data_IF_591080505198
#
_entry.id   IF_591080505198
#
_cell.length_a   1.000
_cell.length_b   1.000
_cell.length_c   1.000
_cell.angle_alpha   90.00
_cell.angle_beta   90.00
_cell.angle_gamma   90.00
#
_symmetry.space_group_name_H-M   'P 1'
#
loop_
_entity.id
_entity.type
_entity.pdbx_description
1 polymer ?
#
# COMPACT_ATOMS: atom_id res chain seq x y z
N UNK A 1 2.87 -12.57 26.15
CA UNK A 1 2.72 -13.73 25.11
C UNK A 1 4.33 -13.63 24.64
N UNK A 2 5.05 -14.87 24.81
CA UNK A 2 6.31 -15.40 24.76
C UNK A 2 6.92 -15.36 23.21
N UNK A 3 7.93 -14.82 22.09
CA UNK A 3 7.53 -14.72 20.69
C UNK A 3 8.25 -16.43 20.53
N UNK A 4 8.18 -16.81 19.36
CA UNK A 4 8.09 -17.79 18.77
C UNK A 4 9.03 -17.58 17.61
N UNK A 5 10.58 -18.26 17.44
CA UNK A 5 11.14 -18.26 16.41
C UNK A 5 11.24 -19.63 15.64
N UNK A 6 10.39 -20.13 16.01
CA UNK A 6 9.97 -21.54 15.03
C UNK A 6 9.90 -21.36 13.91
N UNK A 7 10.38 -21.70 12.72
CA UNK A 7 10.26 -21.59 11.40
C UNK A 7 9.11 -22.57 10.62
N UNK A 8 9.10 -23.51 11.68
CA UNK A 8 9.19 -25.25 10.64
C UNK A 8 7.69 -25.11 9.96
N UNK A 9 6.78 -24.23 10.41
CA UNK A 9 5.18 -24.13 10.17
C UNK A 9 5.35 -23.40 9.03
N UNK A 10 6.02 -22.62 8.29
CA UNK A 10 6.44 -22.19 6.91
C UNK A 10 7.04 -22.79 6.29
N UNK A 11 6.62 -22.92 5.31
CA UNK A 11 7.56 -23.11 4.12
C UNK A 11 7.92 -22.41 3.27
N UNK A 12 9.37 -22.15 3.08
CA UNK A 12 10.14 -21.09 2.83
C UNK A 12 9.51 -21.41 0.95
N UNK A 13 9.98 -20.47 0.40
CA UNK A 13 9.15 -20.23 -1.09
C UNK A 13 10.52 -21.09 -1.36
N UNK A 14 10.13 -22.50 -3.08
CA UNK A 14 10.91 -22.97 -3.35
C UNK A 14 10.58 -22.81 -5.12
N UNK A 15 11.01 -22.42 -5.89
CA UNK A 15 12.81 -22.08 -6.02
C UNK A 15 12.80 -20.45 -4.99
N UNK A 16 13.71 -20.29 -4.43
CA UNK A 16 14.08 -19.22 -3.51
C UNK A 16 14.46 -17.78 -4.57
N UNK A 17 13.73 -18.08 -5.89
CA UNK A 17 13.57 -17.22 -6.70
C UNK A 17 12.63 -15.94 -6.79
N UNK A 18 12.41 -14.58 -6.88
CA UNK A 18 11.52 -13.36 -6.42
C UNK A 18 11.38 -13.12 -8.25
N UNK A 19 10.11 -12.75 -8.61
CA UNK A 19 9.32 -11.98 -9.78
C UNK A 19 9.89 -11.91 -9.80
N UNK A 20 10.69 -11.02 -11.28
CA UNK A 20 11.53 -9.96 -11.85
C UNK A 20 10.54 -8.62 -11.46
N UNK A 21 9.66 -8.58 -11.47
CA UNK A 21 8.54 -7.55 -11.49
C UNK A 21 8.84 -6.83 -10.29
N UNK A 22 9.24 -7.63 -9.03
CA UNK A 22 9.47 -6.71 -7.66
C UNK A 22 10.58 -5.78 -7.83
N UNK A 23 11.63 -5.93 -8.95
CA UNK A 23 12.74 -5.00 -9.00
C UNK A 23 12.03 -3.53 -9.41
N UNK A 24 10.83 -3.47 -10.18
CA UNK A 24 10.56 -2.83 -11.29
C UNK A 24 9.17 -2.15 -10.05
N UNK A 25 9.27 -2.54 -8.69
CA UNK A 25 7.72 -2.30 -8.01
C UNK A 25 8.67 -1.46 -6.42
N UNK A 26 9.40 -1.57 -6.49
CA UNK A 26 10.00 -0.59 -5.23
C UNK A 26 11.63 0.02 -5.67
N UNK A 27 11.48 1.49 -5.25
CA UNK A 27 12.75 2.16 -5.47
C UNK A 27 13.55 2.36 -4.02
N UNK A 28 14.87 1.91 -3.98
CA UNK A 28 15.58 2.27 -2.89
C UNK A 28 15.28 3.67 -2.13
N UNK A 29 14.70 3.73 -0.88
CA UNK A 29 14.56 5.06 -0.51
C UNK A 29 15.74 5.61 0.39
N UNK A 30 16.25 6.56 -0.33
CA UNK A 30 17.67 7.28 0.59
C UNK A 30 17.12 8.49 1.56
N UNK A 31 17.11 8.56 2.35
CA UNK A 31 16.56 9.77 3.13
C UNK A 31 17.39 10.82 3.14
N UNK A 32 16.97 12.14 3.07
CA UNK A 32 17.79 13.62 2.78
C UNK A 32 18.57 13.57 4.40
N UNK A 33 20.12 13.64 4.07
CA UNK A 33 21.13 13.14 5.30
C UNK A 33 20.55 14.42 6.06
N UNK A 34 20.05 15.78 6.08
CA UNK A 34 19.48 16.78 6.87
C UNK A 34 18.26 17.20 6.72
N UNK A 35 17.48 16.46 7.90
CA UNK A 35 16.30 17.13 8.26
C UNK A 35 15.90 18.18 8.17
N UNK A 36 16.65 19.41 8.69
CA UNK A 36 15.90 20.62 8.45
C UNK A 36 16.48 21.56 7.51
N UNK A 37 16.73 20.45 5.98
CA UNK A 37 16.99 21.52 5.22
C UNK A 37 15.62 21.30 4.15
N UNK A 38 15.25 22.22 4.58
CA UNK A 38 13.56 22.60 3.51
C UNK A 38 14.27 23.59 2.68
N UNK A 39 14.24 22.26 1.57
CA UNK A 39 15.24 22.48 0.26
C UNK A 39 14.31 23.16 -0.54
N UNK A 40 14.26 24.48 -0.39
CA UNK A 40 14.08 25.53 -0.95
C UNK A 40 14.55 25.81 -2.11
N UNK A 41 15.58 25.54 -2.67
CA UNK A 41 16.86 26.11 -3.72
C UNK A 41 18.24 25.03 -3.51
N UNK A 42 18.45 24.47 -4.46
CA UNK A 42 18.94 25.17 -5.94
C UNK A 42 18.87 24.39 -7.16
N UNK A 43 18.64 24.55 -8.18
CA UNK A 43 18.89 24.57 -9.54
C UNK A 43 20.20 23.25 -10.07
N UNK A 44 19.82 22.32 -10.54
CA UNK A 44 20.06 22.13 -12.12
C UNK A 44 19.79 20.63 -12.33
N UNK A 45 18.55 20.87 -12.96
CA UNK A 45 18.08 18.97 -13.49
C UNK A 45 17.59 18.11 -13.00
N UNK A 46 16.74 17.87 -13.02
CA UNK A 46 15.69 16.37 -12.76
C UNK A 46 16.21 15.94 -11.14
N UNK A 47 16.20 16.81 -10.59
CA UNK A 47 16.34 16.01 -8.79
C UNK A 47 15.05 16.48 -8.31
N UNK A 48 13.76 15.25 -8.15
CA UNK A 48 12.73 15.54 -7.26
C UNK A 48 12.74 15.64 -5.72
N UNK A 49 12.65 17.14 -5.85
CA UNK A 49 12.04 17.06 -4.69
C UNK A 49 11.55 16.58 -3.25
N UNK A 50 12.00 15.29 -2.86
CA UNK A 50 10.98 14.48 -1.82
C UNK A 50 10.84 15.16 -0.62
N UNK A 51 9.19 15.77 -0.78
CA UNK A 51 8.86 16.08 0.24
C UNK A 51 8.03 15.13 1.11
N UNK A 52 8.63 14.95 2.54
CA UNK A 52 7.77 14.49 3.27
C UNK A 52 6.24 15.50 4.15
N UNK A 53 5.04 14.64 3.63
CA UNK A 53 4.14 15.54 4.73
C UNK A 53 3.48 14.43 5.33
N UNK A 54 3.32 14.83 6.61
CA UNK A 54 2.23 14.29 7.51
C UNK A 54 0.94 15.44 7.74
N UNK A 55 -0.18 14.30 7.19
CA UNK A 55 -2.04 14.85 7.06
C UNK A 55 -2.72 14.15 8.23
N UNK A 56 -2.96 14.79 9.12
CA UNK A 56 -4.19 14.82 9.55
C UNK A 56 -5.64 14.99 8.66
N UNK A 57 -6.39 13.72 9.23
CA UNK A 57 -8.06 13.74 9.03
C UNK A 57 -8.83 13.54 9.50
N UNK A 58 -9.47 14.02 9.55
CA UNK A 58 -10.99 14.06 10.61
C UNK A 58 -11.45 13.13 10.67
N UNK A 59 -12.00 11.92 11.60
CA UNK A 59 -12.83 10.81 11.48
C UNK A 59 -13.77 10.75 10.64
N UNK A 60 -14.72 11.90 10.65
CA UNK A 60 -15.83 12.52 10.06
C UNK A 60 -15.71 12.53 8.36
N UNK A 61 -14.42 13.29 7.94
CA UNK A 61 -14.21 12.91 6.44
C UNK A 61 -13.73 12.18 6.03
N UNK A 62 -12.94 10.97 7.09
CA UNK A 62 -12.95 9.58 6.60
C UNK A 62 -14.32 8.71 6.35
N UNK A 63 -15.00 9.53 7.55
CA UNK A 63 -16.49 8.15 7.53
C UNK A 63 -17.69 8.57 6.07
N UNK A 64 -17.06 10.17 5.78
CA UNK A 64 -17.92 10.40 4.30
C UNK A 64 -17.27 9.52 3.27
N UNK A 65 -16.17 9.47 2.96
CA UNK A 65 -14.94 8.52 1.91
C UNK A 65 -15.35 7.32 2.10
N UNK A 66 -15.94 6.84 3.15
CA UNK A 66 -16.16 5.13 3.16
C UNK A 66 -17.35 5.19 3.04
N UNK A 67 -18.51 6.42 2.93
CA UNK A 67 -19.70 6.28 2.41
C UNK A 67 -19.58 6.42 0.99
N UNK A 68 -18.78 7.08 0.28
CA UNK A 68 -18.66 7.03 -1.20
C UNK A 68 -17.78 5.52 -2.48
N UNK A 69 -17.43 5.23 -1.32
CA UNK A 69 -16.88 3.89 -1.88
C UNK A 69 -17.50 2.53 -1.54
N UNK A 70 -18.68 2.46 -0.69
CA UNK A 70 -19.75 1.64 -0.44
C UNK A 70 -20.85 1.75 -1.76
N UNK A 71 -20.66 0.06 -2.18
CA UNK A 71 -21.42 -0.34 -3.64
C UNK A 71 -21.85 -1.92 -3.05
N UNK A 72 -23.34 -1.45 -3.52
CA UNK A 72 -23.83 -2.58 -2.80
C UNK A 72 -24.25 -3.02 -1.74
N UNK A 73 -24.38 -2.44 -0.87
CA UNK A 73 -24.66 -2.34 0.88
C UNK A 73 -23.69 -3.29 1.51
N UNK A 74 -22.34 -3.26 0.90
CA UNK A 74 -21.04 -3.75 1.48
C UNK A 74 -20.12 -2.64 2.38
N UNK A 75 -19.99 -2.57 3.18
CA UNK A 75 -19.32 -1.82 3.90
C UNK A 75 -17.71 -1.61 3.56
N UNK A 76 -17.21 -0.28 2.86
CA UNK A 76 -15.60 -1.23 2.43
C UNK A 76 -14.93 -0.58 3.81
N UNK A 77 -13.79 -1.20 4.18
CA UNK A 77 -12.45 -0.65 5.50
C UNK A 77 -12.55 0.71 5.26
N UNK A 78 -12.08 1.52 6.29
CA UNK A 78 -11.18 2.74 6.04
C UNK A 78 -10.20 2.54 5.30
N UNK A 79 -9.33 1.83 6.09
CA UNK A 79 -7.76 1.41 4.79
C UNK A 79 -8.26 1.86 3.66
N UNK A 80 -9.45 0.71 3.23
CA UNK A 80 -9.91 0.76 1.04
C UNK A 80 -10.30 1.74 1.00
N UNK A 81 -10.98 2.07 1.67
CA UNK A 81 -11.71 3.77 1.15
C UNK A 81 -10.43 4.89 1.30
N UNK A 82 -9.99 4.98 2.49
CA UNK A 82 -8.64 5.89 2.44
C UNK A 82 -7.53 5.56 1.01
N UNK A 83 -7.43 4.32 1.06
CA UNK A 83 -6.02 4.15 0.11
C UNK A 83 -7.04 4.11 -1.61
N UNK A 84 -8.00 3.96 -1.44
CA UNK A 84 -8.41 4.20 -3.18
C UNK A 84 -8.54 5.57 -3.22
N UNK A 85 -9.08 6.64 -2.77
CA UNK A 85 -8.97 8.38 -2.47
C UNK A 85 -7.86 8.94 -2.70
N UNK A 86 -6.93 7.95 -2.38
CA UNK A 86 -5.19 9.03 -1.95
C UNK A 86 -5.07 8.18 -3.55
N UNK A 87 -4.89 6.90 -3.94
CA UNK A 87 -4.95 6.31 -5.62
C UNK A 87 -5.12 7.33 -6.41
N UNK A 88 -6.64 7.63 -6.20
CA UNK A 88 -7.59 8.65 -7.29
C UNK A 88 -6.75 10.13 -7.15
N UNK A 89 -5.67 10.44 -5.73
CA UNK A 89 -5.59 12.26 -6.14
C UNK A 89 -4.06 12.08 -6.86
N UNK A 90 -3.23 10.54 -6.14
CA UNK A 90 -2.34 10.52 -7.35
C UNK A 90 -2.24 10.12 -9.06
N UNK A 91 -3.27 9.69 -9.23
CA UNK A 91 -3.80 9.48 -10.49
C UNK A 91 -4.01 10.40 -11.20
N UNK A 92 -4.82 11.64 -10.68
CA UNK A 92 -5.04 13.17 -10.94
C UNK A 92 -3.67 13.86 -11.21
N UNK A 93 -2.48 14.16 -10.72
CA UNK A 93 -1.60 14.41 -10.15
C UNK A 93 -0.82 13.87 -11.93
N UNK A 94 -0.92 12.96 -12.01
CA UNK A 94 -0.02 11.92 -12.65
C UNK A 94 -0.68 12.78 -14.18
N UNK A 95 -1.92 12.74 -14.26
CA UNK A 95 -2.73 13.13 -15.80
C UNK A 95 -2.75 14.78 -15.92
N UNK A 96 -2.72 15.59 -14.59
CA UNK A 96 -2.54 16.81 -14.20
C UNK A 96 -0.97 17.15 -15.26
N UNK A 97 -0.24 15.85 -14.88
CA UNK A 97 1.71 16.41 -15.61
C UNK A 97 1.74 15.95 -16.85
N UNK A 98 0.91 15.64 -17.55
CA UNK A 98 0.70 15.25 -19.01
C UNK A 98 1.55 13.86 -18.90
N UNK A 99 1.70 12.75 -18.11
CA UNK A 99 2.04 11.78 -18.11
C UNK A 99 1.27 10.48 -18.30
N UNK A 100 0.18 10.65 -18.67
CA UNK A 100 -1.09 10.03 -19.08
C UNK A 100 -0.78 8.75 -19.33
N UNK A 101 -0.10 8.35 -20.28
CA UNK A 101 0.35 6.90 -20.74
C UNK A 101 1.37 6.24 -19.23
N UNK A 102 1.58 6.60 -18.62
CA UNK A 102 2.34 5.65 -17.15
C UNK A 102 0.98 5.41 -16.51
N UNK A 103 1.61 4.35 -15.83
CA UNK A 103 1.17 3.22 -14.76
C UNK A 103 0.94 4.15 -13.52
N UNK A 104 -0.11 3.94 -12.48
CA UNK A 104 -0.01 4.47 -11.12
C UNK A 104 -0.42 3.39 -10.27
N UNK A 105 0.23 3.40 -9.84
CA UNK A 105 0.18 1.99 -8.85
C UNK A 105 0.47 2.05 -7.14
N UNK A 106 -0.51 1.17 -6.98
CA UNK A 106 -0.59 1.20 -5.67
C UNK A 106 -0.54 -0.02 -4.81
N UNK A 107 0.29 -0.04 -3.85
CA UNK A 107 0.75 -1.31 -2.91
C UNK A 107 0.11 -1.14 -1.23
N UNK A 108 0.15 -2.40 -0.59
CA UNK A 108 -0.58 -2.29 0.82
C UNK A 108 0.10 -3.64 1.67
N UNK A 109 0.88 -2.56 2.27
CA UNK A 109 0.76 -4.11 2.97
C UNK A 109 0.23 -4.41 4.01
N UNK A 110 0.07 -5.89 4.35
CA UNK A 110 -0.78 -6.44 4.78
C UNK A 110 0.17 -7.07 6.43
N UNK A 111 -0.74 -7.71 7.20
CA UNK A 111 -0.59 -8.87 7.75
C UNK A 111 -1.26 -10.13 7.70
N UNK A 112 -0.78 -10.81 7.25
CA UNK A 112 -0.91 -11.88 6.62
C UNK A 112 -0.93 -13.06 7.76
N UNK A 113 -0.76 -12.95 8.85
CA UNK A 113 -0.87 -13.85 10.06
C UNK A 113 -2.10 -14.55 10.10
N UNK A 114 -3.32 -13.66 10.79
CA UNK A 114 -4.97 -14.48 9.97
C UNK A 114 -5.07 -15.39 9.42
N UNK A 115 -5.01 -14.32 8.17
CA UNK A 115 -4.97 -15.56 7.13
C UNK A 115 -4.15 -16.51 6.54
N UNK A 116 -3.40 -16.79 7.17
CA UNK A 116 -2.18 -18.46 7.70
C UNK A 116 -2.52 -19.10 8.49
N UNK A 117 -3.24 -18.63 9.45
CA UNK A 117 -4.23 -18.90 10.52
C UNK A 117 -5.42 -19.66 10.72
N UNK A 118 -6.28 -19.20 9.37
CA UNK A 118 -7.67 -19.23 8.98
C UNK A 118 -8.13 -21.12 8.51
N UNK A 119 -8.97 -21.30 9.46
CA UNK A 119 -9.21 -22.76 8.97
C UNK A 119 -8.28 -23.28 9.96
N UNK A 120 -7.00 -23.82 10.60
CA UNK A 120 -6.05 -23.93 10.98
C UNK A 120 -6.47 -24.29 12.74
N UNK A 121 -7.24 -23.76 12.85
CA UNK A 121 -7.63 -23.48 14.70
C UNK A 121 -6.99 -22.98 15.72
N UNK A 122 -7.25 -23.38 16.61
CA UNK A 122 -6.50 -21.74 17.97
C UNK A 122 -5.39 -22.07 17.75
N UNK A 123 -4.51 -23.58 18.32
CA UNK A 123 -3.24 -23.47 17.72
C UNK A 123 -2.35 -23.02 17.07
N UNK A 124 -2.51 -22.87 15.67
CA UNK A 124 -2.48 -22.50 14.25
C UNK A 124 -2.37 -20.98 14.90
N UNK A 125 -3.27 -20.43 15.63
CA UNK A 125 -3.52 -18.71 15.68
C UNK A 125 -2.85 -18.10 16.27
N UNK A 126 -2.86 -18.45 18.11
CA UNK A 126 -2.04 -18.63 18.63
C UNK A 126 0.06 -18.39 18.41
N UNK A 127 -0.02 -19.41 17.68
CA UNK A 127 1.46 -19.69 17.28
C UNK A 127 1.55 -18.49 16.09
N UNK A 128 0.97 -18.24 15.06
CA UNK A 128 1.14 -17.25 13.96
C UNK A 128 0.97 -15.47 14.86
N UNK A 129 0.14 -15.45 15.85
CA UNK A 129 0.47 -14.02 16.92
C UNK A 129 1.36 -14.28 17.30
N UNK A 130 2.45 -15.45 17.88
CA UNK A 130 3.68 -15.64 18.59
C UNK A 130 4.35 -15.06 18.18
N UNK A 131 4.41 -15.80 16.68
CA UNK A 131 5.73 -15.65 15.31
C UNK A 131 6.45 -14.38 15.15
N UNK A 132 7.95 -14.62 15.52
CA UNK A 132 8.80 -13.50 15.83
C UNK A 132 9.16 -13.40 14.24
N UNK A 133 8.92 -12.65 13.23
CA UNK A 133 9.24 -12.34 11.93
C UNK A 133 7.90 -11.51 11.34
N UNK A 134 8.61 -11.46 9.94
CA UNK A 134 8.00 -10.79 8.77
C UNK A 134 7.04 -11.49 8.38
N UNK A 135 5.39 -11.82 8.40
CA UNK A 135 5.11 -12.40 7.80
C UNK A 135 3.76 -10.93 6.80
N UNK A 136 4.28 -10.76 5.96
CA UNK A 136 3.42 -9.69 5.20
C UNK A 136 3.24 -10.01 3.88
N UNK A 137 1.71 -9.84 3.34
CA UNK A 137 1.22 -9.38 2.00
C UNK A 137 1.49 -8.67 1.51
N UNK A 138 1.64 -8.37 0.14
CA UNK A 138 1.30 -6.94 -0.25
C UNK A 138 0.81 -6.83 -1.82
N UNK A 139 -0.65 -7.04 -1.55
CA UNK A 139 -1.77 -6.62 -2.59
C UNK A 139 -0.87 -5.22 -3.21
N UNK A 140 -1.23 -5.68 -4.83
CA UNK A 140 -0.94 -4.94 -5.81
C UNK A 140 -2.10 -4.08 -7.03
N UNK A 141 -1.87 -3.21 -6.97
CA UNK A 141 -2.56 -3.00 -8.44
C UNK A 141 -1.82 -1.94 -9.07
N UNK A 142 -2.10 -1.42 -10.23
CA UNK A 142 -1.82 -0.89 -11.27
C UNK A 142 -2.97 -0.60 -12.28
N UNK A 143 -3.13 0.43 -12.59
CA UNK A 143 -4.07 1.20 -13.87
C UNK A 143 -3.70 2.29 -14.14
N UNK A 144 -3.74 2.49 -15.60
CA UNK A 144 -3.41 4.03 -16.01
C UNK A 144 -4.42 4.93 -15.54
N UNK A 145 -3.73 6.39 -15.31
CA UNK A 145 -4.59 7.45 -14.07
C UNK A 145 -6.27 7.79 -15.05
N UNK A 146 -5.80 7.74 -16.11
CA UNK A 146 -7.85 7.43 -16.61
C UNK A 146 -8.33 7.14 -16.49
N UNK A 147 -8.17 5.44 -16.16
CA UNK A 147 -8.91 4.34 -15.88
C UNK A 147 -9.17 4.94 -14.39
N UNK A 148 -7.91 4.66 -13.65
CA UNK A 148 -8.75 5.41 -12.23
C UNK A 148 -9.34 6.47 -12.11
N UNK A 149 -9.45 7.48 -12.39
CA UNK A 149 -10.47 8.64 -12.16
C UNK A 149 -11.64 8.13 -13.08
N UNK A 150 -12.17 7.72 -14.17
CA UNK A 150 -13.29 6.73 -14.91
C UNK A 150 -13.78 6.02 -14.21
N UNK A 151 -13.17 4.89 -12.98
CA UNK A 151 -13.71 3.73 -12.51
C UNK A 151 -14.86 4.35 -11.75
N UNK A 152 -14.59 5.22 -10.98
CA UNK A 152 -15.51 5.75 -9.86
C UNK A 152 -17.51 5.59 -9.94
N UNK A 153 -17.72 5.03 -11.22
CA UNK A 153 -19.15 3.88 -11.17
C UNK A 153 -19.41 2.72 -11.82
N UNK A 154 -17.86 1.55 -11.38
CA UNK A 154 -18.49 0.63 -11.65
C UNK A 154 -16.91 -0.09 -11.35
N UNK A 155 -17.29 -1.21 -10.45
CA UNK A 155 -16.02 -2.29 -10.05
C UNK A 155 -15.07 -1.68 -9.67
N UNK A 156 -13.97 -2.06 -8.51
CA UNK A 156 -13.19 -1.97 -8.33
C UNK A 156 -13.02 -3.45 -7.31
N UNK A 157 -13.16 -4.53 -8.06
CA UNK A 157 -12.99 -6.20 -7.76
C UNK A 157 -13.34 -7.07 -8.92
#
# INVERSE_FOLDING_TARGET
MIPSFERSYLKPRSPKVYSPLIDNMFAPFSPPSDPDINDLGKEDGDEYLHVNRIYYIEGEQLKRLQLLVNENGARRSKLVAFTSFLWKQVALSIENSGKQNESCNVIVAIDGRRRLSEKEGEKKEKMMMSHFGNILSMPFGSKSPQVINFTTRKNIY
#
